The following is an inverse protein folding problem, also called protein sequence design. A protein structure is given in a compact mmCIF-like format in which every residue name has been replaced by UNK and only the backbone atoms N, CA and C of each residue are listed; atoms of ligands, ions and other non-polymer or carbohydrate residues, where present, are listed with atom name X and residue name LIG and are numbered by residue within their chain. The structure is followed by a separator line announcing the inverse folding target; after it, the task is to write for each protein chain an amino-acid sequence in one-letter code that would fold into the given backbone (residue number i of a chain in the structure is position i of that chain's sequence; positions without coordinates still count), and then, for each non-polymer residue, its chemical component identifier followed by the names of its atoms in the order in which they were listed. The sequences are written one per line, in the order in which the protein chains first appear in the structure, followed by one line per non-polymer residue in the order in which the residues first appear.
data_IF_589792859127
#
_entry.id   IF_589792859127
#
_cell.length_a   1.000
_cell.length_b   1.000
_cell.length_c   1.000
_cell.angle_alpha   90.00
_cell.angle_beta   90.00
_cell.angle_gamma   90.00
#
_symmetry.space_group_name_H-M   'P 1'
#
loop_
_entity.id
_entity.type
_entity.pdbx_description
1 polymer ?
#
# COMPACT_ATOMS: atom_id res chain seq x y z
N UNK A 1 -16.86 -26.00 -39.64
CA UNK A 1 -15.49 -26.02 -40.10
C UNK A 1 -14.75 -25.43 -38.55
N UNK A 2 -13.73 -26.05 -38.32
CA UNK A 2 -12.93 -25.62 -36.48
C UNK A 2 -11.92 -24.51 -37.29
N UNK A 3 -12.28 -23.38 -37.02
CA UNK A 3 -11.37 -22.23 -37.41
C UNK A 3 -10.16 -22.28 -36.52
N UNK A 4 -9.26 -23.20 -36.06
CA UNK A 4 -7.57 -23.48 -35.49
C UNK A 4 -7.51 -22.08 -36.03
N UNK A 5 -7.56 -21.14 -34.72
CA UNK A 5 -6.65 -20.40 -34.95
C UNK A 5 -4.96 -20.38 -34.68
N UNK A 6 -4.55 -20.44 -35.93
CA UNK A 6 -3.46 -20.28 -36.48
C UNK A 6 -2.45 -19.92 -35.04
N UNK A 7 -1.92 -20.28 -34.06
CA UNK A 7 -0.98 -19.85 -32.96
C UNK A 7 -0.10 -18.77 -33.79
N UNK A 8 -0.37 -17.46 -34.00
CA UNK A 8 0.77 -16.63 -34.48
C UNK A 8 2.03 -16.28 -33.45
N UNK A 9 2.86 -17.48 -34.23
CA UNK A 9 4.69 -17.60 -33.26
C UNK A 9 5.18 -16.37 -33.71
N UNK A 10 4.77 -15.06 -33.79
CA UNK A 10 5.28 -13.84 -34.67
C UNK A 10 4.81 -13.25 -33.55
N UNK A 11 6.20 -12.23 -33.12
CA UNK A 11 6.21 -10.85 -31.49
C UNK A 11 5.00 -9.98 -32.34
N UNK A 12 3.94 -9.58 -31.41
CA UNK A 12 2.95 -8.54 -31.52
C UNK A 12 3.37 -7.42 -32.10
N UNK A 13 3.02 -6.70 -33.37
CA UNK A 13 3.62 -5.83 -33.89
C UNK A 13 3.49 -4.11 -33.32
N UNK A 14 4.11 -3.03 -33.46
CA UNK A 14 4.40 -1.97 -32.56
C UNK A 14 3.06 -1.75 -32.59
N UNK A 15 2.18 -1.55 -33.92
CA UNK A 15 0.53 -1.23 -33.47
C UNK A 15 -0.05 -1.84 -32.37
N UNK A 16 -0.29 -3.50 -32.73
CA UNK A 16 -0.92 -3.70 -31.76
C UNK A 16 -0.54 -3.90 -29.94
N UNK A 17 0.98 -3.79 -29.82
CA UNK A 17 1.06 -3.44 -28.76
C UNK A 17 0.82 -1.81 -28.07
N UNK A 18 0.35 -1.60 -29.22
CA UNK A 18 0.05 0.56 -28.62
C UNK A 18 -1.40 0.09 -28.46
N UNK A 19 -2.04 -0.57 -29.33
CA UNK A 19 -3.82 -1.07 -28.95
C UNK A 19 -3.89 -1.24 -28.03
N UNK A 20 -3.15 -2.69 -27.56
CA UNK A 20 -3.05 -3.25 -26.29
C UNK A 20 -2.62 -2.14 -25.11
N UNK A 21 -1.73 -1.42 -25.29
CA UNK A 21 -1.69 -0.36 -23.70
C UNK A 21 -3.18 0.53 -23.70
N UNK A 22 -3.33 1.17 -25.19
CA UNK A 22 -4.49 2.09 -25.13
C UNK A 22 -5.49 1.56 -24.21
N UNK A 23 -5.39 -0.41 -24.47
CA UNK A 23 -6.85 -0.48 -23.83
C UNK A 23 -6.90 -0.73 -22.40
N UNK A 24 -5.32 -0.93 -21.97
CA UNK A 24 -5.06 -1.23 -20.27
C UNK A 24 -4.54 -2.84 -20.53
N UNK A 25 -4.68 -3.19 -21.50
CA UNK A 25 -3.63 -4.68 -21.50
C UNK A 25 -2.27 -4.73 -21.80
N UNK A 26 -1.69 -4.05 -20.79
CA UNK A 26 -0.15 -4.25 -20.59
C UNK A 26 -0.17 -6.05 -19.73
N UNK A 27 1.29 -6.58 -19.85
CA UNK A 27 1.70 -7.38 -19.49
C UNK A 27 2.10 -6.79 -17.82
N UNK A 28 1.08 -6.59 -16.76
CA UNK A 28 1.96 -6.26 -15.62
C UNK A 28 1.76 -7.47 -14.76
N UNK A 29 3.12 -7.49 -14.32
CA UNK A 29 2.94 -9.07 -13.22
C UNK A 29 2.67 -8.01 -11.95
N UNK A 30 1.53 -8.46 -11.67
CA UNK A 30 0.90 -8.72 -10.17
C UNK A 30 1.78 -8.83 -8.95
N UNK A 31 1.84 -9.82 -9.60
CA UNK A 31 3.01 -10.59 -8.21
C UNK A 31 4.36 -9.40 -7.81
N UNK A 32 4.82 -8.67 -9.18
CA UNK A 32 6.13 -7.99 -9.01
C UNK A 32 5.71 -6.36 -8.24
N UNK A 33 4.16 -5.96 -8.08
CA UNK A 33 3.59 -5.21 -7.53
C UNK A 33 3.36 -5.40 -5.96
N UNK A 34 3.07 -6.92 -5.69
CA UNK A 34 2.23 -6.97 -4.86
C UNK A 34 3.74 -7.25 -3.66
N UNK A 35 4.70 -7.91 -4.27
CA UNK A 35 5.93 -7.93 -4.12
C UNK A 35 6.55 -6.95 -3.15
N UNK A 36 6.66 -5.43 -3.86
CA UNK A 36 7.33 -4.47 -3.62
C UNK A 36 6.54 -3.74 -2.78
N UNK A 37 5.01 -3.74 -2.75
CA UNK A 37 3.73 -3.51 -1.94
C UNK A 37 4.30 -3.64 -0.51
N UNK A 38 4.46 -5.25 -0.49
CA UNK A 38 5.01 -5.97 1.46
C UNK A 38 6.03 -5.60 1.39
N UNK A 39 7.07 -5.42 0.74
CA UNK A 39 8.02 -5.17 1.08
C UNK A 39 8.55 -3.38 1.63
N UNK A 40 8.01 -2.45 0.57
CA UNK A 40 7.89 -1.21 1.66
C UNK A 40 7.17 -0.90 3.15
N UNK A 41 6.22 -1.83 2.61
CA UNK A 41 5.07 -2.31 4.54
C UNK A 41 6.01 -2.23 5.72
N UNK A 42 6.59 -3.56 4.95
CA UNK A 42 7.60 -4.09 6.33
C UNK A 42 8.58 -2.92 6.13
N UNK A 43 9.47 -2.86 5.26
CA UNK A 43 10.38 -0.93 5.88
C UNK A 43 9.96 -0.15 6.37
N UNK A 44 8.60 0.38 6.46
CA UNK A 44 8.06 1.54 6.77
C UNK A 44 8.17 0.77 8.40
N UNK A 45 7.29 -0.21 8.37
CA UNK A 45 7.36 -1.03 9.89
C UNK A 45 8.30 -1.40 11.32
N UNK A 46 9.47 -1.66 10.08
CA UNK A 46 10.68 -1.75 11.15
C UNK A 46 11.11 -0.58 11.29
N UNK A 47 10.84 0.14 10.45
CA UNK A 47 11.74 2.00 10.77
C UNK A 47 10.97 2.54 11.84
N UNK A 48 9.66 2.34 11.68
CA UNK A 48 8.56 3.22 12.63
C UNK A 48 8.59 2.15 13.54
N UNK A 49 8.82 0.64 13.87
CA UNK A 49 9.04 -0.21 15.30
C UNK A 49 9.13 0.91 16.47
N UNK A 50 10.24 1.64 16.35
CA UNK A 50 10.83 2.35 17.63
C UNK A 50 9.66 3.27 18.77
N UNK A 51 9.12 3.62 17.61
CA UNK A 51 8.25 5.28 17.59
C UNK A 51 7.11 4.45 18.05
N UNK A 52 6.41 3.67 17.35
CA UNK A 52 4.89 2.40 17.48
C UNK A 52 5.40 1.81 18.80
N UNK A 53 6.51 1.31 19.25
CA UNK A 53 6.50 0.56 21.09
C UNK A 53 6.92 1.86 21.81
N UNK A 54 7.39 3.02 21.69
CA UNK A 54 7.25 3.84 22.17
C UNK A 54 5.75 4.67 22.85
N UNK A 55 5.03 4.92 22.13
CA UNK A 55 3.45 5.08 21.88
C UNK A 55 2.66 4.09 22.63
N UNK A 56 2.99 3.06 22.54
CA UNK A 56 2.52 1.53 23.33
C UNK A 56 2.73 1.82 24.78
N UNK A 57 4.16 2.30 24.42
CA UNK A 57 4.10 2.22 26.52
C UNK A 57 3.78 3.36 27.00
N UNK A 58 4.13 4.79 26.09
CA UNK A 58 3.32 5.97 27.38
C UNK A 58 1.78 5.50 26.81
N UNK A 59 1.11 4.65 26.20
CA UNK A 59 -0.29 4.68 26.38
C UNK A 59 -0.63 3.57 27.57
N UNK A 60 0.23 2.45 27.91
CA UNK A 60 0.24 1.76 28.89
C UNK A 60 0.36 2.26 30.32
N UNK A 61 1.08 3.66 30.59
CA UNK A 61 1.77 4.36 31.32
C UNK A 61 0.98 5.15 31.73
N UNK A 62 -0.16 5.74 30.65
CA UNK A 62 -1.10 6.79 30.87
C UNK A 62 -2.16 5.78 31.26
N UNK A 63 -2.47 4.86 30.91
CA UNK A 63 -3.99 3.86 31.93
C UNK A 63 -3.47 3.57 33.14
N UNK A 64 -2.20 3.09 33.87
CA UNK A 64 -1.77 2.26 35.07
C UNK A 64 -1.49 3.42 35.57
N UNK A 65 -1.04 4.92 35.45
CA UNK A 65 -1.01 6.05 36.55
C UNK A 65 -2.11 6.20 37.39
N UNK A 66 -1.94 6.31 38.87
CA UNK A 66 -2.43 6.10 39.94
C UNK A 66 -2.62 7.74 40.73
N UNK A 67 -4.12 8.22 40.46
CA UNK A 67 -4.24 9.34 40.86
C UNK A 67 -5.22 10.67 40.12
N UNK A 68 -5.57 9.61 38.69
CA UNK A 68 -5.95 10.81 37.68
C UNK A 68 -7.34 10.57 37.66
N UNK A 69 -8.60 11.86 37.07
CA UNK A 69 -9.65 11.11 37.11
C UNK A 69 -10.36 10.11 35.90
N UNK A 70 -11.07 8.99 36.11
CA UNK A 70 -11.34 8.14 34.85
C UNK A 70 -11.66 8.87 33.49
N UNK A 71 -12.54 10.38 33.64
CA UNK A 71 -12.69 10.78 32.59
C UNK A 71 -12.01 11.69 32.01
N UNK A 72 -10.57 11.93 32.30
CA UNK A 72 -9.46 12.75 32.21
C UNK A 72 -8.35 11.60 31.17
N UNK A 73 -8.60 10.75 31.43
CA UNK A 73 -7.69 9.60 31.54
C UNK A 73 -7.74 7.95 30.59
N UNK A 74 -9.48 8.46 30.55
CA UNK A 74 -10.13 7.69 28.96
C UNK A 74 -9.89 8.50 28.02
N UNK A 75 -10.09 9.47 28.05
CA UNK A 75 -10.35 10.78 26.92
C UNK A 75 -8.79 10.95 26.12
N UNK A 76 -8.01 11.08 26.83
CA UNK A 76 -6.68 11.47 26.90
C UNK A 76 -5.80 9.86 26.33
N UNK A 77 -6.37 8.29 26.46
CA UNK A 77 -5.79 7.33 26.24
C UNK A 77 -6.90 6.99 24.43
N UNK A 78 -8.13 7.49 24.54
CA UNK A 78 -8.66 7.77 23.07
C UNK A 78 -8.10 8.27 22.75
N UNK A 79 -7.54 9.59 22.26
CA UNK A 79 -6.77 10.74 21.76
C UNK A 79 -5.11 10.15 21.27
N UNK A 80 -5.07 9.45 21.98
CA UNK A 80 -3.80 8.75 22.13
C UNK A 80 -3.49 7.36 20.57
N UNK A 81 -4.56 6.86 21.58
CA UNK A 81 -5.05 5.43 20.55
C UNK A 81 -5.30 5.89 19.39
N UNK A 82 -5.99 6.99 19.38
CA UNK A 82 -6.57 7.25 17.75
C UNK A 82 -5.23 7.47 16.68
N UNK A 83 -4.30 8.59 17.47
CA UNK A 83 -3.28 8.95 17.12
C UNK A 83 -2.24 7.70 16.36
N UNK A 84 -2.59 7.20 17.47
CA UNK A 84 -1.27 5.51 17.06
C UNK A 84 -1.86 5.19 16.01
N UNK A 85 -2.93 4.86 16.26
CA UNK A 85 -3.76 4.17 14.91
C UNK A 85 -3.47 4.51 13.65
N UNK A 86 -3.96 5.89 13.54
CA UNK A 86 -3.38 6.89 12.23
C UNK A 86 -2.05 6.93 11.45
N UNK A 87 -1.29 6.87 12.86
CA UNK A 87 0.30 6.99 12.24
C UNK A 87 0.75 5.57 12.21
N UNK A 88 0.22 4.19 12.31
CA UNK A 88 0.57 2.96 12.06
C UNK A 88 -0.26 2.73 10.69
N UNK A 89 -1.68 3.17 10.13
CA UNK A 89 -2.28 2.98 9.05
C UNK A 89 -2.12 3.79 7.92
N UNK A 90 -2.49 5.36 8.22
CA UNK A 90 -2.16 5.91 7.43
C UNK A 90 -0.93 5.93 6.39
N UNK A 91 0.06 5.73 6.74
CA UNK A 91 1.65 5.67 6.14
C UNK A 91 1.78 4.31 5.19
N UNK A 92 0.87 2.96 5.75
CA UNK A 92 0.68 2.04 5.17
C UNK A 92 -0.16 1.95 4.28
N UNK A 93 -1.53 2.44 4.22
CA UNK A 93 -2.39 2.52 2.71
C UNK A 93 -2.04 3.91 2.06
N UNK A 94 -0.57 4.90 2.38
CA UNK A 94 -0.53 5.72 1.40
C UNK A 94 1.06 4.48 0.64
N UNK A 95 1.26 4.21 1.30
CA UNK A 95 2.29 3.51 0.28
C UNK A 95 1.92 2.22 -0.56
N UNK A 96 0.84 1.63 -0.26
CA UNK A 96 -0.04 1.55 -1.40
C UNK A 96 -0.79 1.70 -2.09
N UNK A 97 -1.36 2.94 -2.13
CA UNK A 97 -1.60 3.54 -2.88
C UNK A 97 -0.60 4.36 -4.13
N UNK A 98 0.22 4.58 -3.60
CA UNK A 98 1.44 4.89 -4.48
C UNK A 98 2.36 4.00 -5.35
N UNK A 99 2.19 3.27 -4.77
CA UNK A 99 3.01 2.27 -5.43
C UNK A 99 1.86 1.24 -6.26
N UNK A 100 0.68 1.18 -6.26
CA UNK A 100 -0.69 0.92 -6.94
C UNK A 100 -0.30 1.79 -8.37
N UNK A 101 -0.47 3.26 -8.16
CA UNK A 101 -0.23 4.28 -8.96
C UNK A 101 0.89 4.02 -9.92
N UNK A 102 2.13 4.33 -9.26
CA UNK A 102 3.06 4.30 -9.78
C UNK A 102 3.40 3.02 -10.83
N UNK A 103 3.11 2.11 -10.73
CA UNK A 103 3.26 0.42 -10.86
C UNK A 103 2.21 0.45 -12.27
N UNK A 104 1.13 1.23 -11.60
CA UNK A 104 -0.12 1.22 -13.03
C UNK A 104 0.72 2.43 -14.06
N UNK A 105 1.17 3.46 -14.28
CA UNK A 105 1.84 4.59 -14.66
C UNK A 105 3.18 3.90 -15.65
N UNK A 106 3.80 3.34 -14.86
CA UNK A 106 4.85 2.59 -15.75
C UNK A 106 4.47 1.44 -16.76
N UNK A 107 3.56 0.96 -16.24
CA UNK A 107 3.35 -0.25 -17.43
C UNK A 107 2.07 0.30 -18.48
N UNK A 108 1.70 1.49 -18.52
CA UNK A 108 1.35 2.49 -19.25
C UNK A 108 1.99 3.30 -20.18
N UNK A 109 3.32 3.15 -19.53
CA UNK A 109 3.86 4.91 -20.50
C UNK A 109 3.48 6.07 -19.84
N UNK A 110 2.75 6.29 -18.78
CA UNK A 110 1.87 7.87 -18.77
C UNK A 110 0.65 7.57 -18.14
N UNK A 111 0.25 9.04 -17.08
CA UNK A 111 -1.41 9.10 -16.84
C UNK A 111 -2.01 8.52 -17.99
N UNK A 112 -2.69 7.46 -17.67
CA UNK A 112 -4.13 6.63 -18.40
C UNK A 112 -5.10 7.42 -17.79
N UNK A 113 -5.73 8.70 -18.71
CA UNK A 113 -7.11 8.73 -18.13
C UNK A 113 -7.54 8.56 -19.51
#
# INVERSE_FOLDING_TARGET
MAEEAEEKKLPASDKKLRDARRKGQVSQSRDLVSGFTLFAALGYLYFAWPMLVEHLSELVQTVTAPGDSFGEISQRAIRHSFSLLMLATLPLVGIVVVLSVAFGMLGTFGPVF
#
